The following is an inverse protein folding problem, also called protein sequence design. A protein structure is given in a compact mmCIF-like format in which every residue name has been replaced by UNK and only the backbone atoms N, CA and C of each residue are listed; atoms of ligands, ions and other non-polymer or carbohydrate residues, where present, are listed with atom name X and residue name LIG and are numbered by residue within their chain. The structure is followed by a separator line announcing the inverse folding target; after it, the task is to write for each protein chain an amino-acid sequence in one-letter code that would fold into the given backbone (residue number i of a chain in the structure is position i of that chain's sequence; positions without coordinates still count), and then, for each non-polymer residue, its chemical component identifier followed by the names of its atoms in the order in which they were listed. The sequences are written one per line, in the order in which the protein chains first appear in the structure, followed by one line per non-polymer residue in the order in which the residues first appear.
data_IF_255324834951
#
_entry.id   IF_255324834951
#
_cell.length_a   1.000
_cell.length_b   1.000
_cell.length_c   1.000
_cell.angle_alpha   90.00
_cell.angle_beta   90.00
_cell.angle_gamma   90.00
#
_symmetry.space_group_name_H-M   'P 1'
#
loop_
_entity.id
_entity.type
_entity.pdbx_description
1 polymer ?
#
# COMPACT_ATOMS: atom_id res chain seq x y z
N UNK A 1 -14.80 -26.34 -3.48
CA UNK A 1 -14.82 -26.69 -2.45
C UNK A 1 -15.42 -27.64 -1.92
N UNK A 2 -14.86 -28.87 -1.31
CA UNK A 2 -15.60 -29.49 -0.05
C UNK A 2 -17.20 -29.95 0.09
N UNK A 3 -17.81 -30.55 -0.09
CA UNK A 3 -19.71 -30.04 -0.11
C UNK A 3 -19.47 -30.07 1.36
N UNK A 4 -19.08 -30.50 1.80
CA UNK A 4 -18.89 -30.29 3.90
C UNK A 4 -18.78 -29.24 4.66
N UNK A 5 -17.69 -28.56 3.45
CA UNK A 5 -17.11 -26.96 4.16
C UNK A 5 -18.15 -26.19 4.66
N UNK A 6 -17.82 -25.03 5.68
CA UNK A 6 -19.07 -24.55 6.42
C UNK A 6 -18.56 -23.25 6.28
N UNK A 7 -18.45 -22.09 5.77
CA UNK A 7 -17.68 -20.74 6.07
C UNK A 7 -18.28 -20.29 7.45
N UNK A 8 -17.94 -19.69 8.36
CA UNK A 8 -17.67 -19.32 9.49
C UNK A 8 -18.56 -17.87 8.84
N UNK A 9 -19.65 -17.39 9.61
CA UNK A 9 -20.32 -16.02 9.29
C UNK A 9 -19.20 -14.54 8.93
N UNK A 10 -19.14 -13.79 8.51
CA UNK A 10 -18.20 -12.81 8.44
C UNK A 10 -18.48 -11.68 9.64
N UNK A 11 -19.73 -11.96 10.89
CA UNK A 11 -19.53 -11.33 11.70
C UNK A 11 -18.22 -11.95 12.99
N UNK A 12 -17.67 -12.39 12.75
CA UNK A 12 -17.47 -13.40 13.36
C UNK A 12 -15.10 -13.17 13.22
N UNK A 13 -15.55 -12.29 11.60
CA UNK A 13 -13.72 -12.12 11.16
C UNK A 13 -13.12 -13.23 11.09
N UNK A 14 -13.78 -14.30 10.70
CA UNK A 14 -12.50 -15.45 10.23
C UNK A 14 -11.06 -15.69 9.53
N UNK A 15 -9.96 -15.69 10.15
CA UNK A 15 -8.49 -15.50 9.61
C UNK A 15 -9.03 -16.38 7.59
N UNK A 16 -8.30 -15.55 7.09
CA UNK A 16 -8.87 -15.91 5.40
C UNK A 16 -7.76 -15.85 4.94
N UNK A 17 -7.22 -17.12 4.30
CA UNK A 17 -6.04 -17.36 3.25
C UNK A 17 -6.49 -16.79 1.28
N UNK A 18 -6.00 -15.91 1.15
CA UNK A 18 -6.76 -15.69 0.18
C UNK A 18 -5.39 -15.94 -1.13
N UNK A 19 -6.37 -16.69 -2.31
CA UNK A 19 -5.00 -16.68 -2.95
C UNK A 19 -5.02 -16.23 -4.67
N UNK A 20 -3.68 -15.59 -4.38
CA UNK A 20 -3.66 -14.81 -5.76
C UNK A 20 -3.59 -15.27 -6.96
N UNK A 21 -3.94 -15.19 -8.17
CA UNK A 21 -3.15 -15.41 -9.61
C UNK A 21 -2.46 -14.44 -10.56
N UNK A 22 -1.26 -14.29 -10.44
CA UNK A 22 -0.44 -13.25 -10.69
C UNK A 22 0.03 -12.99 -12.33
N UNK A 23 -0.68 -12.51 -13.10
CA UNK A 23 -0.40 -12.20 -14.31
C UNK A 23 0.60 -11.05 -14.47
N UNK A 24 2.38 -11.58 -15.26
CA UNK A 24 3.22 -10.48 -15.44
C UNK A 24 2.99 -10.23 -17.14
N UNK A 25 2.36 -9.08 -17.40
CA UNK A 25 2.52 -8.88 -18.86
C UNK A 25 3.61 -8.26 -19.25
N UNK A 26 4.05 -8.76 -21.03
CA UNK A 26 5.62 -8.39 -21.01
C UNK A 26 5.09 -8.12 -22.57
N UNK A 27 6.08 -7.72 -23.40
CA UNK A 27 6.08 -7.26 -24.18
C UNK A 27 7.81 -7.29 -25.47
N UNK A 28 6.93 -7.10 -26.64
CA UNK A 28 8.82 -7.53 -28.02
C UNK A 28 8.98 -6.44 -27.34
N UNK A 29 10.09 -6.50 -27.47
CA UNK A 29 11.06 -4.77 -27.58
C UNK A 29 12.62 -5.19 -28.13
N UNK A 30 12.90 -5.32 -29.17
CA UNK A 30 14.23 -5.59 -29.82
C UNK A 30 15.53 -4.41 -29.23
N UNK A 31 15.04 -3.42 -28.66
CA UNK A 31 16.39 -2.59 -28.16
C UNK A 31 16.81 -3.25 -27.00
N UNK A 32 15.82 -4.08 -26.05
CA UNK A 32 16.09 -5.11 -24.88
C UNK A 32 16.89 -5.95 -24.59
N UNK A 33 18.08 -6.37 -24.18
CA UNK A 33 18.76 -7.78 -24.25
C UNK A 33 17.66 -9.15 -24.24
N UNK A 34 17.68 -9.85 -24.99
CA UNK A 34 16.46 -11.15 -25.21
C UNK A 34 15.24 -10.64 -26.10
N UNK A 35 15.23 -8.99 -26.50
CA UNK A 35 14.01 -8.81 -27.14
C UNK A 35 12.26 -8.98 -26.29
N UNK A 36 12.63 -8.92 -25.60
CA UNK A 36 11.30 -9.16 -24.34
C UNK A 36 11.49 -8.20 -22.94
N UNK A 37 10.43 -7.44 -22.76
CA UNK A 37 10.36 -6.04 -21.83
C UNK A 37 9.02 -6.57 -20.90
N UNK A 38 8.99 -6.40 -19.81
CA UNK A 38 9.67 -4.63 -19.73
C UNK A 38 10.84 -5.44 -18.75
N UNK A 39 12.04 -4.92 -18.69
CA UNK A 39 13.47 -4.68 -18.05
C UNK A 39 12.86 -5.68 -17.00
N UNK A 40 13.90 -6.78 -16.28
CA UNK A 40 13.90 -7.31 -15.50
C UNK A 40 12.71 -8.79 -14.98
N UNK A 41 12.15 -8.46 -15.99
CA UNK A 41 10.53 -9.68 -15.70
C UNK A 41 10.80 -11.02 -15.28
N UNK A 42 12.02 -11.53 -15.51
CA UNK A 42 12.07 -12.55 -15.30
C UNK A 42 12.58 -12.62 -13.83
N UNK A 43 13.03 -11.53 -13.04
CA UNK A 43 13.24 -11.46 -11.69
C UNK A 43 11.59 -11.21 -11.07
N UNK A 44 10.31 -11.54 -11.56
CA UNK A 44 9.28 -11.13 -11.02
C UNK A 44 9.05 -12.34 -9.69
N UNK A 45 8.92 -13.48 -9.73
CA UNK A 45 8.60 -14.25 -8.62
C UNK A 45 9.67 -13.54 -7.41
N UNK A 46 10.87 -13.17 -7.20
CA UNK A 46 11.57 -12.48 -6.32
C UNK A 46 10.82 -11.48 -5.82
N UNK A 47 10.42 -10.25 -6.53
CA UNK A 47 9.82 -8.85 -6.54
C UNK A 47 8.51 -9.22 -5.59
N UNK A 48 7.99 -10.15 -6.29
CA UNK A 48 6.21 -10.79 -5.93
C UNK A 48 6.47 -10.94 -4.63
N UNK A 49 7.54 -11.89 -4.00
CA UNK A 49 7.33 -12.41 -2.64
C UNK A 49 8.20 -11.58 -1.84
N UNK A 50 8.89 -10.75 -1.87
CA UNK A 50 8.63 -9.89 -1.03
C UNK A 50 7.95 -8.58 -0.75
N UNK A 51 7.09 -8.34 -2.23
CA UNK A 51 6.16 -7.21 -1.71
C UNK A 51 4.64 -7.88 -0.79
N UNK A 52 4.82 -9.08 -1.06
CA UNK A 52 3.50 -10.26 -0.73
C UNK A 52 4.05 -10.32 0.99
N UNK A 53 5.07 -10.68 1.24
CA UNK A 53 5.55 -10.39 2.63
C UNK A 53 5.01 -9.68 3.25
N UNK A 54 5.53 -8.29 3.05
CA UNK A 54 5.36 -7.16 3.89
C UNK A 54 3.63 -6.59 3.48
N UNK A 55 2.96 -6.98 2.47
CA UNK A 55 1.67 -7.00 2.45
C UNK A 55 0.83 -7.81 3.57
N UNK A 56 1.43 -8.71 3.84
CA UNK A 56 0.72 -9.52 4.61
C UNK A 56 1.23 -9.71 5.90
N UNK A 57 2.56 -8.15 6.70
CA UNK A 57 2.42 -7.57 7.82
C UNK A 57 1.58 -6.99 7.68
N UNK A 58 1.30 -5.91 6.73
CA UNK A 58 0.43 -4.81 7.19
C UNK A 58 -1.05 -5.53 7.31
N UNK A 59 -1.15 -6.67 6.64
CA UNK A 59 -2.91 -6.85 6.32
C UNK A 59 -2.92 -7.52 7.94
N UNK A 60 -2.03 -8.00 8.49
CA UNK A 60 -2.19 -9.37 9.73
C UNK A 60 -3.24 -9.00 10.66
N UNK A 61 -3.96 -7.23 11.19
CA UNK A 61 -4.79 -6.76 12.30
C UNK A 61 -6.54 -7.20 11.29
N UNK A 62 -6.33 -7.72 10.09
CA UNK A 62 -7.92 -7.63 9.31
C UNK A 62 -7.92 -9.34 9.39
N UNK A 63 -6.66 -10.08 9.98
CA UNK A 63 -7.23 -11.50 9.28
C UNK A 63 -6.94 -11.99 8.25
N UNK A 64 -6.48 -10.88 7.57
CA UNK A 64 -6.38 -11.61 6.06
C UNK A 64 -5.02 -11.94 5.33
N UNK A 65 -4.68 -12.86 5.08
CA UNK A 65 -3.60 -12.76 4.56
C UNK A 65 -3.71 -13.31 2.84
N UNK A 66 -2.71 -13.18 2.03
CA UNK A 66 -2.45 -13.63 0.84
C UNK A 66 -1.20 -14.77 0.50
N UNK A 67 -1.74 -15.33 -0.41
CA UNK A 67 -0.41 -16.10 -1.13
C UNK A 67 -0.53 -16.08 -2.66
N UNK A 68 0.83 -16.55 -3.32
CA UNK A 68 0.57 -16.60 -4.89
C UNK A 68 0.42 -18.03 -4.94
N UNK A 69 -1.08 -18.36 -5.63
CA UNK A 69 -1.33 -19.89 -5.86
C UNK A 69 -0.71 -20.33 -7.36
N UNK A 70 -0.73 -19.52 -7.80
CA UNK A 70 0.06 -19.23 -9.51
C UNK A 70 0.55 -17.79 -10.04
N UNK A 71 1.81 -17.92 -9.84
CA UNK A 71 2.77 -17.00 -10.82
C UNK A 71 2.68 -17.03 -12.54
N UNK A 72 2.56 -16.51 -13.46
CA UNK A 72 2.47 -16.31 -14.97
C UNK A 72 3.34 -15.85 -15.19
N UNK A 73 4.22 -15.92 -15.54
CA UNK A 73 5.18 -14.28 -16.28
C UNK A 73 6.09 -14.96 -17.32
N UNK A 74 6.45 -16.35 -17.06
CA UNK A 74 7.46 -16.59 -18.71
C UNK A 74 6.46 -16.62 -20.02
N UNK A 75 6.68 -15.72 -20.84
CA UNK A 75 5.96 -16.09 -22.34
C UNK A 75 6.36 -16.85 -23.27
N UNK A 76 7.15 -17.76 -22.63
CA UNK A 76 6.80 -19.25 -23.50
C UNK A 76 6.24 -19.70 -22.88
N UNK A 77 5.91 -19.89 -21.85
CA UNK A 77 5.05 -20.55 -21.08
C UNK A 77 3.38 -20.56 -21.34
N UNK A 78 3.26 -18.85 -21.40
CA UNK A 78 1.97 -18.19 -21.04
C UNK A 78 1.93 -16.82 -22.67
N UNK A 79 2.35 -17.33 -23.32
CA UNK A 79 2.11 -16.53 -25.12
C UNK A 79 1.32 -15.29 -24.78
N UNK A 80 0.26 -15.70 -24.43
CA UNK A 80 -1.02 -14.79 -24.27
C UNK A 80 -0.74 -13.51 -23.47
N UNK A 81 0.47 -13.44 -22.55
CA UNK A 81 0.73 -12.26 -21.80
C UNK A 81 2.26 -11.91 -22.61
N UNK A 82 2.66 -12.03 -23.60
CA UNK A 82 3.57 -11.32 -24.22
C UNK A 82 2.63 -10.66 -25.63
N UNK A 83 2.83 -9.26 -25.46
CA UNK A 83 2.29 -8.33 -26.19
C UNK A 83 3.39 -7.70 -27.41
N UNK A 84 2.65 -7.57 -28.67
CA UNK A 84 3.63 -6.99 -29.42
C UNK A 84 4.71 -6.11 -29.90
N UNK A 85 3.89 -5.14 -28.72
CA UNK A 85 5.00 -4.13 -28.64
C UNK A 85 4.91 -3.16 -26.90
N UNK A 86 5.92 -2.23 -26.60
CA UNK A 86 5.29 -1.83 -25.34
C UNK A 86 4.47 -0.84 -25.66
N UNK A 87 3.88 -0.07 -26.93
CA UNK A 87 2.92 0.73 -26.82
C UNK A 87 1.25 -0.22 -26.66
N UNK A 88 1.60 -1.43 -27.03
CA UNK A 88 0.53 -2.18 -27.13
C UNK A 88 0.38 -2.42 -25.51
N UNK A 89 1.58 -2.55 -24.46
CA UNK A 89 1.59 -3.07 -23.78
C UNK A 89 1.31 -1.50 -22.40
N UNK A 90 1.31 -0.49 -22.98
CA UNK A 90 0.88 0.36 -22.15
C UNK A 90 -0.63 0.80 -22.59
N UNK A 91 -0.92 0.18 -23.48
CA UNK A 91 -2.52 0.32 -24.15
C UNK A 91 -3.29 -0.59 -22.74
N UNK A 92 -2.74 -1.75 -22.91
CA UNK A 92 -3.62 -2.93 -21.35
C UNK A 92 -3.68 -1.45 -20.07
N UNK A 93 -3.05 -0.70 -20.10
CA UNK A 93 -3.23 0.04 -19.04
C UNK A 93 -3.86 1.03 -19.21
N UNK A 94 -3.47 2.01 -20.70
CA UNK A 94 -3.94 3.14 -20.90
C UNK A 94 -5.40 3.18 -21.33
N UNK A 95 -5.98 3.50 -20.75
CA UNK A 95 -7.15 4.93 -20.81
C UNK A 95 -6.71 5.78 -21.41
N UNK A 96 -7.41 6.64 -22.05
CA UNK A 96 -6.56 7.78 -23.10
C UNK A 96 -6.82 8.93 -21.70
N UNK A 97 -5.14 9.34 -22.27
CA UNK A 97 -4.71 10.64 -21.39
C UNK A 97 -5.89 11.65 -21.25
N UNK A 98 -6.18 11.99 -19.82
CA UNK A 98 -7.50 12.81 -20.19
C UNK A 98 -8.75 12.17 -18.99
N UNK A 99 -8.87 10.49 -18.91
CA UNK A 99 -9.56 10.06 -18.30
C UNK A 99 -8.96 9.15 -17.01
N UNK A 100 -9.84 9.06 -16.23
CA UNK A 100 -8.94 8.37 -15.15
C UNK A 100 -9.54 6.78 -15.34
N UNK A 101 -8.02 5.96 -15.64
CA UNK A 101 -8.59 4.61 -15.06
C UNK A 101 -7.28 4.05 -14.60
N UNK A 102 -7.65 4.37 -13.27
CA UNK A 102 -8.29 3.23 -12.85
C UNK A 102 -10.00 3.06 -12.34
N UNK A 103 -10.41 1.59 -12.89
CA UNK A 103 -11.37 1.65 -12.12
C UNK A 103 -11.10 1.16 -11.02
N UNK A 104 -10.51 2.05 -9.84
CA UNK A 104 -11.06 3.11 -8.74
C UNK A 104 -13.06 3.30 -9.39
N UNK A 105 -12.97 3.73 -10.72
CA UNK A 105 -14.37 3.48 -11.20
C UNK A 105 -15.32 2.46 -10.92
N UNK A 106 -15.79 2.58 -9.77
CA UNK A 106 -16.89 1.83 -9.39
C UNK A 106 -18.08 1.11 -10.19
N UNK A 107 -17.61 -0.54 -10.82
CA UNK A 107 -18.10 -1.44 -10.82
C UNK A 107 -18.44 -1.89 -9.71
N UNK A 108 -18.18 -1.63 -8.19
CA UNK A 108 -18.79 -2.94 -7.28
C UNK A 108 -19.65 -3.92 -7.51
N UNK A 109 -19.69 -4.59 -8.84
CA UNK A 109 -19.70 -5.73 -8.88
C UNK A 109 -18.40 -6.72 -9.12
N UNK A 110 -18.19 -7.08 -7.61
CA UNK A 110 -16.52 -7.76 -7.17
C UNK A 110 -17.05 -8.84 -7.69
N UNK A 111 -18.50 -9.64 -8.20
CA UNK A 111 -18.72 -10.63 -8.04
C UNK A 111 -17.75 -11.76 -9.16
N UNK A 112 -18.07 -13.12 -8.22
CA UNK A 112 -17.58 -14.28 -8.95
C UNK A 112 -18.37 -14.49 -9.84
N UNK A 113 -19.43 -14.02 -10.52
CA UNK A 113 -20.09 -14.08 -11.41
C UNK A 113 -19.05 -12.80 -12.96
N UNK A 114 -18.77 -11.91 -12.52
CA UNK A 114 -18.19 -11.20 -12.98
C UNK A 114 -16.46 -10.97 -13.25
N UNK A 115 -15.84 -11.86 -13.15
CA UNK A 115 -14.56 -11.90 -13.39
C UNK A 115 -13.66 -11.13 -13.73
N UNK A 116 -14.01 -11.47 -15.46
CA UNK A 116 -13.41 -9.59 -16.10
C UNK A 116 -13.45 -8.20 -14.76
N UNK A 117 -14.09 -7.59 -14.04
CA UNK A 117 -13.74 -6.84 -13.47
C UNK A 117 -13.11 -7.05 -12.03
N UNK A 118 -13.20 -8.16 -11.45
CA UNK A 118 -12.06 -8.99 -10.03
C UNK A 118 -10.78 -8.65 -10.56
N UNK A 119 -10.22 -7.68 -11.18
CA UNK A 119 -8.78 -7.77 -11.09
C UNK A 119 -8.38 -6.87 -10.39
N UNK A 120 -7.15 -7.32 -10.02
CA UNK A 120 -6.03 -5.59 -8.94
C UNK A 120 -5.02 -5.44 -10.05
N UNK A 121 -4.79 -4.41 -10.36
CA UNK A 121 -3.33 -3.96 -11.05
C UNK A 121 -2.26 -3.34 -10.47
N UNK A 122 -1.30 -3.62 -10.23
CA UNK A 122 0.06 -3.20 -9.94
C UNK A 122 1.52 -2.80 -10.69
N UNK A 123 1.84 -1.43 -11.01
CA UNK A 123 2.53 -1.16 -12.17
C UNK A 123 4.11 -1.94 -11.78
N UNK A 124 4.51 -2.34 -13.10
CA UNK A 124 5.92 -3.24 -13.39
C UNK A 124 6.85 -2.41 -12.54
N UNK A 125 7.15 -1.32 -12.66
CA UNK A 125 7.66 -0.23 -11.82
C UNK A 125 7.44 0.01 -10.78
N UNK A 126 6.74 -0.12 -9.61
CA UNK A 126 6.29 -0.03 -8.30
C UNK A 126 6.70 -1.46 -7.93
N UNK A 127 7.13 -2.79 -8.65
CA UNK A 127 7.68 -3.64 -7.64
C UNK A 127 9.11 -4.30 -7.60
N UNK A 128 9.85 -3.11 -8.58
CA UNK A 128 11.21 -3.00 -8.77
C UNK A 128 11.92 -2.73 -7.49
N UNK A 129 13.24 -3.40 -7.14
CA UNK A 129 13.50 -2.83 -5.61
C UNK A 129 13.87 -1.53 -5.72
N UNK A 130 14.07 -0.49 -6.02
CA UNK A 130 14.13 1.03 -6.20
C UNK A 130 13.15 1.34 -5.27
N UNK A 131 11.71 1.08 -6.23
CA UNK A 131 10.41 1.07 -5.71
C UNK A 131 9.91 0.34 -4.44
N UNK A 132 10.49 -0.58 -4.56
CA UNK A 132 9.57 -1.53 -3.08
C UNK A 132 11.33 -1.88 -2.34
N UNK A 133 11.74 -0.85 -1.40
CA UNK A 133 12.66 -0.84 -0.73
C UNK A 133 12.21 -0.05 0.33
N UNK A 134 12.70 -0.46 1.47
CA UNK A 134 12.73 0.62 2.72
C UNK A 134 13.12 2.02 2.38
N UNK A 135 13.26 2.46 1.46
CA UNK A 135 14.15 3.73 1.12
C UNK A 135 12.63 4.39 0.57
N UNK A 136 12.33 3.51 -0.37
CA UNK A 136 10.88 3.76 -0.90
C UNK A 136 9.40 3.15 0.20
N UNK A 137 10.08 3.10 0.96
CA UNK A 137 8.74 2.88 2.13
C UNK A 137 7.92 1.70 1.74
N UNK A 138 8.34 0.65 0.95
CA UNK A 138 7.96 -0.33 0.21
C UNK A 138 6.69 0.07 -0.19
N UNK A 139 6.89 0.60 -1.61
CA UNK A 139 5.33 1.51 -2.04
C UNK A 139 5.01 0.37 -2.54
N UNK A 140 5.29 -0.52 -3.43
CA UNK A 140 4.68 -1.94 -3.95
C UNK A 140 3.74 -2.71 -3.26
N UNK A 141 4.12 -2.50 -2.13
CA UNK A 141 3.41 -3.64 -0.90
C UNK A 141 2.54 -2.78 -0.28
N UNK A 142 2.64 -1.62 -0.32
CA UNK A 142 1.39 -0.78 0.11
C UNK A 142 0.37 -0.67 -0.97
N UNK A 143 0.86 -0.42 -2.23
CA UNK A 143 0.13 -0.41 -3.18
C UNK A 143 -1.10 -1.90 -3.40
N UNK A 144 0.18 -2.76 -3.43
CA UNK A 144 -0.82 -4.28 -3.58
C UNK A 144 -1.45 -4.52 -2.67
N UNK A 145 -1.60 -4.13 -1.15
CA UNK A 145 -2.52 -4.10 -0.16
C UNK A 145 -3.51 -2.79 -0.38
N UNK A 146 -3.44 -2.03 -1.35
CA UNK A 146 -4.83 -0.89 -0.82
C UNK A 146 -5.49 -1.93 -2.34
N UNK A 147 -4.83 -1.40 -3.21
CA UNK A 147 -5.69 -2.49 -4.56
C UNK A 147 -6.42 -3.71 -4.24
N UNK A 148 -5.58 -4.96 -3.29
CA UNK A 148 -5.92 -6.06 -2.60
C UNK A 148 -7.54 -5.99 -1.89
N UNK A 149 -7.63 -4.84 -1.39
CA UNK A 149 -8.78 -4.31 -0.22
C UNK A 149 -9.50 -3.48 -0.86
N UNK A 150 -9.28 -2.87 -1.95
CA UNK A 150 -10.52 -2.21 -2.86
C UNK A 150 -10.96 -3.77 -3.78
N UNK A 151 -10.32 -4.40 -3.75
CA UNK A 151 -10.69 -6.06 -4.18
C UNK A 151 -12.23 -6.59 -3.56
N UNK A 152 -11.23 -6.72 -2.34
CA UNK A 152 -12.34 -7.53 -1.03
C UNK A 152 -13.75 -6.39 -0.79
N UNK A 153 -13.62 -5.09 -0.97
CA UNK A 153 -14.84 -4.75 -0.43
C UNK A 153 -14.76 -2.98 -0.25
N UNK A 154 -13.20 -2.32 0.21
CA UNK A 154 -13.00 -1.43 0.78
C UNK A 154 -13.47 -0.36 -0.69
N UNK A 155 -13.77 1.03 -0.18
CA UNK A 155 -14.12 2.53 -1.22
C UNK A 155 -12.61 3.14 -0.18
N UNK A 156 -12.52 3.97 -1.57
CA UNK A 156 -11.30 4.99 -0.41
C UNK A 156 -11.82 5.90 0.58
N UNK A 157 -10.95 6.08 1.45
CA UNK A 157 -11.75 6.98 2.65
C UNK A 157 -12.32 8.53 2.67
N UNK A 158 -12.38 9.07 1.52
CA UNK A 158 -12.72 10.29 0.86
C UNK A 158 -14.34 9.99 -0.26
N UNK A 159 -14.22 8.72 -0.02
CA UNK A 159 -15.80 8.19 -0.61
C UNK A 159 -15.02 8.13 -2.47
N UNK A 160 -15.94 7.43 -3.50
CA UNK A 160 -15.55 7.04 -4.55
C UNK A 160 -15.37 7.98 -6.04
N UNK A 161 -16.57 9.41 -5.69
CA UNK A 161 -16.56 10.79 -6.54
C UNK A 161 -14.96 11.20 -6.73
N UNK A 162 -14.03 11.12 -5.68
CA UNK A 162 -13.24 11.81 -5.36
C UNK A 162 -11.91 11.93 -6.33
N UNK A 163 -11.87 10.90 -7.13
CA UNK A 163 -10.73 11.35 -8.16
C UNK A 163 -10.93 12.88 -9.02
N UNK A 164 -11.88 13.19 -8.82
CA UNK A 164 -12.15 14.00 -9.81
C UNK A 164 -12.06 15.80 -8.69
N UNK A 165 -11.15 16.36 -8.16
CA UNK A 165 -10.80 17.64 -7.08
C UNK A 165 -12.19 18.46 -7.30
N UNK A 166 -12.99 18.26 -8.52
CA UNK A 166 -13.97 19.39 -8.54
C UNK A 166 -14.79 19.10 -8.10
N UNK A 167 -15.40 17.84 -8.01
CA UNK A 167 -16.68 17.23 -7.59
C UNK A 167 -16.52 16.85 -5.78
N UNK A 168 -15.62 16.81 -5.69
CA UNK A 168 -15.99 15.99 -3.87
C UNK A 168 -15.99 17.14 -2.84
N UNK A 169 -16.87 16.20 -2.23
CA UNK A 169 -17.03 17.11 -0.78
C UNK A 169 -17.14 16.19 0.44
N UNK A 170 -17.49 16.73 1.67
CA UNK A 170 -17.24 16.22 2.78
C UNK A 170 -18.74 15.43 3.01
N UNK A 171 -19.50 15.46 2.16
CA UNK A 171 -20.41 14.54 2.05
C UNK A 171 -20.29 13.19 1.69
N UNK A 172 -19.12 13.02 0.28
CA UNK A 172 -18.41 11.59 0.83
C UNK A 172 -17.94 10.97 1.09
N UNK A 173 -18.65 9.61 1.64
CA UNK A 173 -18.35 8.59 2.23
C UNK A 173 -18.16 7.63 1.74
N UNK A 174 -17.18 6.68 2.78
CA UNK A 174 -17.03 5.26 2.49
C UNK A 174 -17.66 4.39 3.23
N UNK A 175 -18.55 4.90 3.80
CA UNK A 175 -19.65 3.75 4.61
C UNK A 175 -19.20 3.36 5.32
N UNK A 176 -17.87 3.67 5.90
CA UNK A 176 -17.59 3.17 7.60
C UNK A 176 -17.68 4.07 8.55
N UNK A 177 -18.30 3.27 9.65
CA UNK A 177 -18.47 4.79 10.60
C UNK A 177 -17.77 5.02 11.45
N UNK A 178 -16.35 4.77 11.70
CA UNK A 178 -15.27 4.77 12.47
C UNK A 178 -13.85 5.24 10.90
N UNK A 179 -13.94 6.02 10.42
CA UNK A 179 -13.20 6.36 9.33
C UNK A 179 -13.85 7.78 9.07
N UNK A 180 -13.19 8.77 9.62
CA UNK A 180 -13.38 10.21 9.03
C UNK A 180 -13.72 10.83 7.91
N UNK A 181 -14.75 11.87 7.74
CA UNK A 181 -14.82 12.44 6.87
C UNK A 181 -13.98 13.05 5.68
N UNK A 182 -13.45 13.00 4.74
CA UNK A 182 -12.48 14.03 3.89
C UNK A 182 -13.06 14.62 2.98
N UNK A 183 -12.01 15.34 2.48
CA UNK A 183 -12.64 16.20 1.25
C UNK A 183 -11.79 15.70 0.06
N UNK A 184 -10.72 14.50 0.46
CA UNK A 184 -10.46 13.91 -0.81
C UNK A 184 -9.19 13.09 -0.33
N UNK A 185 -8.22 12.91 -1.37
CA UNK A 185 -6.58 12.05 -1.22
C UNK A 185 -6.06 13.41 -0.39
N UNK A 186 -4.97 12.90 0.85
CA UNK A 186 -4.42 13.57 1.29
C UNK A 186 -3.13 13.74 0.32
N UNK A 187 -2.84 13.27 -0.37
CA UNK A 187 -1.79 13.46 -1.45
C UNK A 187 -2.11 14.74 -2.37
N UNK A 188 -3.44 15.43 -2.91
CA UNK A 188 -4.03 15.92 -3.72
C UNK A 188 -4.38 17.29 -2.66
N UNK A 189 -4.40 17.20 -1.27
CA UNK A 189 -4.89 18.10 -0.50
C UNK A 189 -3.87 19.17 -0.49
N UNK A 190 -4.16 20.53 0.00
CA UNK A 190 -3.32 21.53 0.66
C UNK A 190 -2.17 21.14 2.00
N UNK A 191 -2.50 19.84 2.68
CA UNK A 191 -1.98 19.60 3.52
C UNK A 191 -1.13 18.71 3.09
N UNK A 192 -0.97 17.71 1.96
CA UNK A 192 0.40 17.12 1.22
C UNK A 192 1.61 17.28 1.96
N UNK A 193 2.18 18.47 2.02
CA UNK A 193 3.57 18.95 2.19
C UNK A 193 3.78 18.87 3.75
N UNK A 194 2.12 19.33 4.52
CA UNK A 194 2.64 18.97 5.89
C UNK A 194 2.49 17.96 6.04
N UNK A 195 1.68 16.94 5.68
CA UNK A 195 1.75 15.52 6.11
C UNK A 195 2.63 14.52 6.56
N UNK A 196 2.88 15.04 4.78
CA UNK A 196 4.58 14.18 4.53
C UNK A 196 5.90 14.42 5.36
N UNK A 197 5.63 16.09 5.81
CA UNK A 197 7.07 16.37 7.08
C UNK A 197 6.60 15.91 7.99
N UNK A 198 5.11 15.74 8.19
CA UNK A 198 5.02 15.47 10.23
C UNK A 198 5.03 13.78 10.00
N UNK A 199 4.84 13.07 8.88
CA UNK A 199 5.30 11.90 8.66
C UNK A 199 6.66 11.45 8.50
N UNK A 200 7.65 12.25 8.09
CA UNK A 200 8.64 11.37 8.76
C UNK A 200 9.46 11.96 9.63
N UNK A 201 8.98 13.36 10.56
CA UNK A 201 9.44 13.54 11.79
C UNK A 201 8.92 12.21 12.51
N UNK A 202 7.66 11.87 12.71
CA UNK A 202 7.27 10.40 13.18
C UNK A 202 7.79 9.25 13.08
N UNK A 203 8.46 9.07 11.42
CA UNK A 203 9.17 7.73 11.21
C UNK A 203 10.73 8.14 11.21
N UNK A 204 11.17 9.09 11.29
CA UNK A 204 12.69 9.29 11.73
C UNK A 204 12.99 9.38 13.35
N UNK A 205 12.48 10.69 13.28
CA UNK A 205 12.72 11.10 14.84
C UNK A 205 11.98 10.26 15.75
N UNK A 206 10.76 10.18 15.97
CA UNK A 206 9.95 9.27 16.88
C UNK A 206 10.57 7.45 17.04
N UNK A 207 10.21 7.40 15.93
CA UNK A 207 10.37 5.55 15.80
C UNK A 207 11.66 5.37 15.30
N UNK A 208 12.64 6.23 15.16
CA UNK A 208 14.31 6.12 14.73
C UNK A 208 14.12 5.34 13.65
N UNK A 209 13.50 5.28 12.28
CA UNK A 209 13.78 4.55 11.58
C UNK A 209 13.94 3.20 11.59
N UNK A 210 13.33 2.34 12.47
CA UNK A 210 13.94 1.02 12.76
C UNK A 210 12.29 -0.03 12.34
N UNK A 211 12.69 -0.19 11.18
CA UNK A 211 11.88 -0.79 10.28
C UNK A 211 11.36 -2.37 10.89
N UNK A 212 12.19 -3.13 11.56
CA UNK A 212 11.74 -4.09 12.62
C UNK A 212 10.73 -3.82 13.50
N UNK A 213 10.66 -3.10 14.47
CA UNK A 213 9.99 -2.22 15.17
C UNK A 213 8.71 -1.79 14.51
N UNK A 214 8.54 -0.80 13.51
CA UNK A 214 7.28 -0.29 12.59
C UNK A 214 6.88 -2.01 12.04
N UNK A 215 7.23 -3.13 11.28
CA UNK A 215 6.53 -4.09 10.72
C UNK A 215 6.00 -4.64 12.42
N UNK A 216 6.17 -4.71 13.56
CA UNK A 216 5.93 -5.31 14.76
C UNK A 216 4.26 -4.17 15.31
N UNK A 217 4.87 -2.95 14.78
CA UNK A 217 3.94 -2.46 15.19
C UNK A 217 2.48 -2.07 14.31
N UNK A 218 3.05 -2.37 12.89
CA UNK A 218 1.96 -1.92 12.10
C UNK A 218 0.93 -3.40 11.71
N UNK A 219 1.43 -4.40 12.05
CA UNK A 219 1.19 -5.87 12.10
C UNK A 219 0.09 -6.00 13.13
N UNK A 220 0.35 -5.34 14.28
CA UNK A 220 -0.28 -5.52 15.56
C UNK A 220 -1.50 -4.10 15.72
N UNK A 221 -1.68 -3.16 14.26
CA UNK A 221 -2.49 -1.92 14.69
C UNK A 221 -3.19 -2.02 14.08
N UNK A 222 -4.95 -2.10 14.93
CA UNK A 222 -6.10 -2.18 14.40
C UNK A 222 -6.77 -1.03 14.77
N UNK A 223 -7.23 0.27 14.30
CA UNK A 223 -7.49 1.49 14.18
C UNK A 223 -6.70 2.66 14.26
N UNK A 224 -7.33 3.88 14.17
CA UNK A 224 -6.93 5.05 13.72
C UNK A 224 -5.81 5.27 15.09
N UNK A 225 -4.51 5.52 14.69
CA UNK A 225 -3.36 5.81 15.44
C UNK A 225 -3.53 7.06 16.31
N UNK A 226 -3.47 7.92 17.79
CA UNK A 226 -3.58 8.52 17.79
C UNK A 226 -2.58 10.03 17.75
N UNK A 227 -1.73 9.35 16.73
CA UNK A 227 -0.51 10.26 15.84
C UNK A 227 -1.46 10.69 15.12
N UNK A 228 -2.34 9.76 14.19
CA UNK A 228 -3.07 10.11 13.31
C UNK A 228 -4.51 11.26 13.77
N UNK A 229 -4.66 11.36 14.83
CA UNK A 229 -6.06 12.39 15.30
C UNK A 229 -5.36 13.27 15.32
N UNK A 230 -4.63 14.18 13.64
CA UNK A 230 -4.49 15.88 13.88
C UNK A 230 -5.14 17.02 13.96
N UNK A 231 -5.35 17.75 14.52
CA UNK A 231 -6.78 18.62 14.17
C UNK A 231 -6.35 19.83 13.25
N UNK A 232 -5.05 19.51 12.77
CA UNK A 232 -4.41 20.61 11.90
C UNK A 232 -5.25 19.92 10.24
N UNK A 233 -5.33 18.77 10.19
CA UNK A 233 -5.63 17.79 9.17
C UNK A 233 -6.86 17.77 8.96
N UNK A 234 -7.44 18.56 8.95
CA UNK A 234 -8.75 18.95 8.31
C UNK A 234 -9.76 19.02 7.79
N UNK A 235 -9.52 18.25 6.57
CA UNK A 235 -9.58 19.49 5.00
C UNK A 235 -11.77 19.21 5.23
N UNK A 236 -12.76 19.32 6.58
CA UNK A 236 -13.96 18.61 6.43
C UNK A 236 -14.57 19.30 7.98
N UNK A 237 -13.93 20.79 8.34
CA UNK A 237 -14.41 21.01 9.46
C UNK A 237 -15.99 21.06 9.92
N UNK A 238 -15.95 20.93 10.64
CA UNK A 238 -17.40 20.61 11.26
C UNK A 238 -18.54 19.26 11.39
N UNK A 239 -17.13 18.44 11.17
CA UNK A 239 -17.93 16.79 10.80
C UNK A 239 -16.59 16.31 11.94
N UNK A 240 -17.29 14.96 12.63
CA UNK A 240 -16.58 14.64 13.31
C UNK A 240 -15.07 13.86 12.59
N UNK A 241 -13.97 13.93 13.54
CA UNK A 241 -12.60 13.52 13.14
C UNK A 241 -12.12 14.08 12.23
N UNK A 242 -10.89 13.48 11.70
CA UNK A 242 -9.49 14.00 10.89
C UNK A 242 -9.56 13.43 9.74
N UNK A 243 -8.66 14.27 8.94
CA UNK A 243 -8.00 13.34 7.74
C UNK A 243 -7.11 12.13 7.83
N UNK A 244 -7.71 10.94 7.42
CA UNK A 244 -6.94 10.06 8.33
C UNK A 244 -5.26 9.93 7.28
N UNK A 245 -4.06 10.25 7.43
CA UNK A 245 -3.16 10.15 6.74
C UNK A 245 -2.34 8.63 6.22
N UNK A 246 -2.51 7.86 7.82
CA UNK A 246 -2.31 6.72 7.62
C UNK A 246 -2.89 5.55 7.63
N UNK A 247 -4.39 5.65 6.99
CA UNK A 247 -5.26 4.37 6.08
C UNK A 247 -4.77 3.96 5.00
N UNK A 248 -4.80 2.81 4.95
CA UNK A 248 -4.39 2.51 3.81
C UNK A 248 -5.28 2.20 2.76
N UNK A 249 -6.44 3.17 3.17
CA UNK A 249 -7.14 2.97 1.78
C UNK A 249 -7.48 4.67 1.39
N UNK A 250 -6.73 5.17 2.10
CA UNK A 250 -6.47 6.80 1.38
C UNK A 250 -5.44 7.06 0.43
N UNK A 251 -4.90 7.76 0.01
CA UNK A 251 -3.66 8.33 -1.13
C UNK A 251 -2.46 9.21 -0.61
N UNK A 252 -2.07 8.90 0.14
CA UNK A 252 -0.55 10.03 1.14
C UNK A 252 0.84 9.26 0.91
N UNK A 253 1.74 10.52 1.00
CA UNK A 253 2.72 10.12 0.99
C UNK A 253 3.26 8.80 1.94
N UNK A 254 4.03 7.64 1.12
CA UNK A 254 4.56 5.98 1.37
C UNK A 254 5.08 6.36 2.79
N UNK A 255 5.63 7.58 3.36
CA UNK A 255 6.16 7.65 4.48
C UNK A 255 4.86 7.65 5.97
N UNK A 256 3.92 8.33 5.31
CA UNK A 256 2.93 8.44 6.25
C UNK A 256 2.08 6.98 6.51
N UNK A 257 1.66 5.93 5.32
CA UNK A 257 1.95 4.52 5.81
C UNK A 257 2.39 4.00 6.44
N UNK A 258 3.69 4.16 6.55
CA UNK A 258 5.29 3.59 7.15
C UNK A 258 4.90 4.03 8.63
N UNK A 259 4.62 4.93 9.13
CA UNK A 259 4.66 5.86 10.44
C UNK A 259 2.60 5.46 10.96
N UNK A 260 2.04 5.93 10.24
CA UNK A 260 0.19 5.61 10.59
C UNK A 260 -0.21 4.64 10.35
N UNK A 261 0.44 3.54 8.83
CA UNK A 261 -0.27 2.68 8.73
C UNK A 261 -1.67 1.94 9.37
N UNK A 262 -2.61 1.95 9.06
CA UNK A 262 -3.31 1.23 9.65
C UNK A 262 -5.35 0.75 8.98
N UNK A 263 -5.93 0.00 9.36
CA UNK A 263 -7.08 -0.28 8.88
C UNK A 263 -7.83 0.26 10.35
N UNK A 264 -8.95 0.74 9.86
CA UNK A 264 -9.98 1.25 11.04
C UNK A 264 -10.69 -0.53 11.46
N UNK A 265 -11.49 -0.64 12.53
CA UNK A 265 -12.18 -1.83 13.09
C UNK A 265 -12.98 -1.58 11.77
N UNK A 266 -14.21 -1.20 11.74
CA UNK A 266 -15.64 -1.27 10.30
C UNK A 266 -14.92 -1.41 9.16
N UNK A 267 -13.41 -0.45 8.76
CA UNK A 267 -12.90 -0.87 8.04
C UNK A 267 -12.86 -2.77 7.61
N UNK A 268 -12.52 -3.51 8.27
CA UNK A 268 -12.58 -4.67 8.70
C UNK A 268 -13.55 -5.09 8.33
N UNK A 269 -14.43 -4.78 9.19
CA UNK A 269 -15.76 -5.64 9.67
C UNK A 269 -16.29 -5.29 8.00
N UNK A 270 -16.86 -4.78 7.37
CA UNK A 270 -17.41 -3.58 5.96
C UNK A 270 -16.46 -4.91 4.80
N UNK A 271 -14.94 -4.95 5.43
CA UNK A 271 -14.04 -6.14 4.08
C UNK A 271 -15.08 -7.37 4.18
N UNK A 272 -14.87 -8.31 5.79
CA UNK A 272 -15.48 -9.59 5.52
C UNK A 272 -16.68 -9.49 4.96
N UNK A 273 -17.34 -8.72 5.78
CA UNK A 273 -19.18 -8.91 5.00
C UNK A 273 -18.96 -8.52 3.51
N UNK A 274 -18.30 -7.89 2.79
CA UNK A 274 -18.48 -7.32 1.69
C UNK A 274 -18.11 -8.54 0.48
N UNK A 275 -16.74 -9.03 0.96
CA UNK A 275 -16.14 -10.32 0.89
C UNK A 275 -17.63 -11.39 0.23
N UNK A 276 -18.03 -11.38 1.78
CA UNK A 276 -18.80 -12.82 1.44
C UNK A 276 -20.38 -12.52 1.13
N UNK A 277 -20.44 -11.39 0.70
CA UNK A 277 -22.04 -11.18 0.51
C UNK A 277 -21.58 -10.95 -1.36
N UNK A 278 -20.42 -10.78 -2.14
CA UNK A 278 -20.01 -10.16 -3.35
C UNK A 278 -19.52 -11.16 -3.88
N UNK A 279 -18.57 -11.95 -2.68
CA UNK A 279 -17.40 -12.96 -3.73
C UNK A 279 -17.99 -14.31 -2.59
N UNK A 280 -18.69 -14.80 -2.57
CA UNK A 280 -19.01 -15.53 -1.37
C UNK A 280 -17.89 -17.16 -1.91
N UNK A 281 -17.42 -17.34 -2.84
CA UNK A 281 -16.66 -18.57 -2.98
C UNK A 281 -15.23 -18.14 -2.74
N UNK A 282 -14.86 -16.94 -2.96
CA UNK A 282 -14.08 -16.23 -2.45
C UNK A 282 -12.93 -16.57 -1.17
N UNK A 283 -14.71 -15.65 -0.41
CA UNK A 283 -14.57 -15.98 0.85
C UNK A 283 -14.40 -17.02 1.52
N UNK A 284 -15.15 -18.23 1.12
CA UNK A 284 -15.33 -19.69 1.53
C UNK A 284 -13.74 -20.14 1.45
N UNK A 285 -13.35 -20.15 0.02
CA UNK A 285 -12.49 -20.62 -0.26
C UNK A 285 -10.57 -20.83 0.34
N UNK A 286 -11.16 -19.03 1.33
CA UNK A 286 -9.62 -18.28 2.26
C UNK A 286 -9.95 -19.27 3.43
N UNK A 287 -10.90 -18.99 4.12
CA UNK A 287 -11.53 -19.99 5.17
C UNK A 287 -10.62 -21.66 4.57
N UNK A 288 -11.07 -21.73 4.08
CA UNK A 288 -10.75 -23.33 3.65
C UNK A 288 -9.38 -23.63 3.56
N UNK A 289 -8.66 -22.73 3.18
CA UNK A 289 -7.18 -22.63 2.65
C UNK A 289 -6.28 -22.07 4.21
N UNK A 290 -6.97 -21.33 4.77
CA UNK A 290 -7.01 -21.04 5.98
C UNK A 290 -6.36 -22.55 6.90
N UNK A 291 -7.77 -23.32 6.93
CA UNK A 291 -7.54 -24.85 7.90
C UNK A 291 -6.89 -25.90 7.19
N UNK A 292 -6.40 -25.13 6.10
CA UNK A 292 -5.75 -26.22 5.26
C UNK A 292 -4.07 -25.68 4.81
N UNK A 293 -3.46 -25.00 5.51
CA UNK A 293 -2.28 -24.08 5.43
C UNK A 293 -1.30 -24.86 5.45
N UNK A 294 -1.14 -26.11 5.71
CA UNK A 294 -0.33 -27.20 5.94
C UNK A 294 0.24 -27.66 4.16
N UNK A 295 1.30 -27.41 3.87
CA UNK A 295 2.04 -27.63 2.78
C UNK A 295 1.95 -26.50 1.73
N UNK A 296 0.81 -25.75 2.05
CA UNK A 296 0.69 -24.17 1.54
C UNK A 296 2.23 -23.22 1.37
N UNK A 297 2.63 -22.65 0.66
CA UNK A 297 4.16 -21.97 0.84
C UNK A 297 4.10 -20.93 2.39
N UNK A 298 5.07 -21.17 3.41
CA UNK A 298 5.01 -20.31 4.42
C UNK A 298 5.51 -18.99 4.31
N UNK A 299 4.79 -18.09 4.41
CA UNK A 299 4.98 -16.22 4.79
C UNK A 299 5.50 -16.47 5.74
N UNK A 300 6.73 -16.93 5.52
CA UNK A 300 7.83 -16.01 6.92
C UNK A 300 7.62 -14.61 6.60
N UNK A 301 7.95 -14.17 7.62
CA UNK A 301 8.16 -12.73 8.28
C UNK A 301 9.08 -12.06 7.05
N UNK A 302 8.98 -10.98 6.60
CA UNK A 302 10.04 -10.16 5.85
C UNK A 302 11.11 -10.80 6.31
N UNK A 303 12.31 -10.72 5.62
CA UNK A 303 13.76 -11.19 6.23
C UNK A 303 13.94 -9.46 7.02
N UNK A 304 15.22 -9.66 7.61
CA UNK A 304 15.36 -8.20 8.17
C UNK A 304 16.45 -7.70 7.16
N UNK A 305 15.68 -6.56 6.92
CA UNK A 305 16.68 -5.93 5.58
C UNK A 305 17.42 -4.80 6.54
N UNK A 306 18.40 -4.39 5.90
CA UNK A 306 19.43 -3.75 6.75
C UNK A 306 19.05 -2.34 6.24
N UNK A 307 17.99 -1.79 7.52
CA UNK A 307 18.01 -0.21 7.54
C UNK A 307 19.05 0.50 7.32
N UNK A 308 19.17 0.86 6.02
CA UNK A 308 20.52 2.43 5.71
C UNK A 308 19.69 2.87 6.12
N UNK A 309 19.34 4.26 7.33
CA UNK A 309 18.69 5.35 7.34
C UNK A 309 19.17 6.46 6.86
N UNK A 310 18.88 6.73 5.88
CA UNK A 310 19.51 7.98 4.92
C UNK A 310 19.48 9.39 5.64
N UNK A 311 18.66 9.66 7.01
CA UNK A 311 19.32 10.57 7.52
C UNK A 311 20.56 10.52 8.62
N UNK A 312 20.67 9.27 8.82
CA UNK A 312 22.10 8.52 9.64
C UNK A 312 22.88 8.31 8.75
N UNK A 313 23.19 8.07 7.35
CA UNK A 313 23.76 8.00 6.57
C UNK A 313 24.50 9.12 5.24
N UNK A 314 25.92 9.23 5.19
CA UNK A 314 26.22 9.68 3.76
C UNK A 314 25.82 9.30 2.56
N UNK A 315 26.40 10.21 1.86
CA UNK A 315 25.52 9.40 0.51
C UNK A 315 27.00 8.69 -0.04
N UNK A 316 27.96 8.46 0.59
CA UNK A 316 29.15 7.32 0.66
C UNK A 316 28.41 6.16 1.72
N UNK A 317 27.50 5.94 2.22
CA UNK A 317 26.89 5.02 2.97
C UNK A 317 27.41 4.96 4.44
N UNK A 318 28.72 5.96 4.98
CA UNK A 318 28.60 5.72 6.06
C UNK A 318 28.02 6.55 7.41
N UNK A 319 28.09 5.75 8.63
CA UNK A 319 27.07 5.99 9.15
C UNK A 319 27.37 7.66 9.95
N UNK A 320 26.39 8.55 9.80
CA UNK A 320 26.57 9.70 10.43
C UNK A 320 26.49 9.71 12.26
N UNK A 321 27.50 10.61 12.40
CA UNK A 321 27.56 10.67 13.80
C UNK A 321 25.49 11.55 14.60
N UNK A 322 25.73 10.80 15.97
CA UNK A 322 24.25 11.13 16.19
C UNK A 322 24.40 12.98 16.31
N UNK A 323 25.08 13.20 17.18
CA UNK A 323 25.02 14.41 17.09
C UNK A 323 26.57 15.51 16.79
N UNK A 324 27.17 16.11 16.06
CA UNK A 324 28.78 16.67 15.99
C UNK A 324 28.60 18.06 16.01
N UNK A 325 29.84 18.69 16.39
CA UNK A 325 30.15 20.40 15.80
C UNK A 325 31.09 20.36 14.82
N UNK A 326 31.06 21.71 13.78
CA UNK A 326 32.06 22.14 13.14
C UNK A 326 31.89 23.66 12.98
N UNK A 327 32.68 24.33 12.85
CA UNK A 327 33.05 25.44 13.01
C UNK A 327 31.92 26.24 13.85
N UNK A 328 30.87 25.97 14.94
CA UNK A 328 30.08 26.56 15.64
C UNK A 328 29.25 26.06 15.58
N UNK A 329 28.74 25.86 14.52
CA UNK A 329 27.22 24.56 14.15
C UNK A 329 27.06 23.42 15.26
N UNK A 330 25.62 23.44 15.14
CA UNK A 330 25.55 22.17 15.50
C UNK A 330 24.65 21.30 14.17
N UNK A 331 25.12 19.74 14.30
CA UNK A 331 24.53 18.99 13.10
C UNK A 331 24.21 17.66 14.44
N UNK A 332 23.09 17.10 13.70
CA UNK A 332 22.69 15.79 14.04
C UNK A 332 22.37 15.11 12.71
N UNK A 333 23.46 13.91 13.03
CA UNK A 333 23.35 12.98 11.83
C UNK A 333 24.02 13.88 10.47
N UNK A 334 23.74 13.96 9.47
CA UNK A 334 24.40 13.94 8.40
C UNK A 334 23.57 15.93 8.05
N UNK A 335 22.60 15.93 8.74
CA UNK A 335 22.35 17.98 8.52
C UNK A 335 22.61 18.72 9.34
N UNK A 336 22.95 19.69 9.48
CA UNK A 336 23.05 21.10 9.94
C UNK A 336 21.61 21.15 10.85
N UNK A 337 21.63 21.49 12.02
CA UNK A 337 20.64 22.27 12.89
C UNK A 337 21.29 23.42 12.86
N UNK A 338 19.82 23.87 12.34
CA UNK A 338 20.32 25.50 12.42
C UNK A 338 19.79 26.29 13.81
N UNK A 339 20.43 27.37 14.53
CA UNK A 339 19.84 28.05 15.65
C UNK A 339 18.49 29.08 15.48
N UNK A 340 18.28 28.65 14.42
CA UNK A 340 16.84 29.41 14.63
C UNK A 340 15.75 28.45 14.49
N UNK A 341 16.14 27.26 14.44
CA UNK A 341 15.10 25.90 14.12
C UNK A 341 14.46 26.04 16.11
N UNK A 342 13.26 26.70 15.80
CA UNK A 342 12.58 26.06 16.83
C UNK A 342 11.81 24.86 15.84
N UNK A 343 11.78 23.92 17.09
CA UNK A 343 11.01 22.64 16.87
C UNK A 343 9.66 22.57 16.53
N UNK A 344 9.21 23.80 16.58
CA UNK A 344 7.55 24.45 15.51
C UNK A 344 8.29 24.66 14.51
N UNK A 345 9.30 25.77 14.08
CA UNK A 345 9.57 26.09 12.52
C UNK A 345 10.32 25.25 11.69
N UNK A 346 9.42 24.65 10.59
CA UNK A 346 8.97 24.11 9.65
C UNK A 346 10.76 23.02 9.40
N UNK A 347 10.88 22.11 9.29
CA UNK A 347 11.89 21.69 8.53
C UNK A 347 11.88 21.80 7.12
N UNK A 348 12.77 22.55 6.36
CA UNK A 348 12.81 22.69 5.16
C UNK A 348 13.83 21.91 4.95
N UNK A 349 13.49 20.61 4.64
CA UNK A 349 14.51 19.50 3.42
C UNK A 349 14.46 20.35 1.77
N UNK A 350 15.60 21.28 1.84
CA UNK A 350 16.22 21.31 0.76
C UNK A 350 16.81 19.93 0.15
N UNK A 351 16.17 18.78 -0.94
CA UNK A 351 16.45 18.05 -1.79
C UNK A 351 17.75 18.63 -2.30
N UNK A 352 18.42 18.16 -2.46
CA UNK A 352 19.75 17.87 -3.35
C UNK A 352 19.59 16.93 -4.28
#
# INVERSE_FOLDING_TARGET
MPPDFQPAPPASLPALYVPLVVHVLTYRDPALPGGVGPPRWAEAPAFLDRALRITNVLSRPTNITFFIKELRYNASVHPELLLPNKPAWGQVYSCKAGSVCLPSGESMNRSDVQPVYGRVWVSWHALLPDANSLLSYNFASVALLHEAFHHLGLPHTFGSNADNPRTNSCADDDGVADTSASLGAASTSSLSVTAEYYCKELFWIKYGGDWNAIYQRLSSRLGTPVEDMNAWADSCPGLPGYDSLGNYMTYDAPVCIAALGHFTRGQVELVHQSTSVLNPVLYAWGQYYETHREGLPSLLDPEPEPSVDPCKVTEDGCACKASWRIDGDKYAYCKRISSDDDPRDTLHLGAL
#
